data_IF_992690324432
#
_entry.id   IF_992690324432
#
_cell.length_a   1.000
_cell.length_b   1.000
_cell.length_c   1.000
_cell.angle_alpha   90.00
_cell.angle_beta   90.00
_cell.angle_gamma   90.00
#
_symmetry.space_group_name_H-M   'P 1'
#
loop_
_entity.id
_entity.type
_entity.pdbx_description
1 polymer ?
#
# COMPACT_ATOMS: atom_id res chain seq x y z
N UNK A 1 -34.93 38.78 43.57
CA UNK A 1 -33.40 39.66 44.78
C UNK A 1 -32.80 38.44 44.38
N UNK A 2 -31.53 38.38 43.64
CA UNK A 2 -30.38 39.06 43.62
C UNK A 2 -29.55 38.95 45.12
N UNK A 3 -28.43 38.73 45.15
CA UNK A 3 -27.44 38.41 44.32
C UNK A 3 -25.35 38.24 44.92
N UNK A 4 -25.00 37.20 44.26
CA UNK A 4 -23.64 37.84 44.39
C UNK A 4 -22.45 37.83 45.75
N UNK A 5 -21.75 37.41 45.96
CA UNK A 5 -20.33 36.60 45.29
C UNK A 5 -19.46 35.76 46.12
N UNK A 6 -18.65 35.58 45.15
CA UNK A 6 -16.89 35.20 44.82
C UNK A 6 -15.88 34.89 46.60
N UNK A 7 -15.10 33.56 45.29
CA UNK A 7 -14.11 33.33 46.50
C UNK A 7 -12.98 31.89 46.05
N UNK A 8 -12.44 32.45 44.69
CA UNK A 8 -11.69 30.68 44.54
C UNK A 8 -10.44 31.11 44.82
N UNK A 9 -9.89 29.65 45.02
CA UNK A 9 -8.26 29.55 45.12
C UNK A 9 -8.33 27.64 44.72
N UNK A 10 -7.04 27.47 44.24
CA UNK A 10 -6.16 26.81 43.22
C UNK A 10 -6.01 25.79 44.19
N UNK A 11 -5.99 23.95 44.25
CA UNK A 11 -5.37 23.04 44.29
C UNK A 11 -4.89 21.97 42.82
N UNK A 12 -3.11 22.24 42.82
CA UNK A 12 -2.58 21.62 42.00
C UNK A 12 -3.06 20.37 41.26
N UNK A 13 -2.50 20.80 39.73
CA UNK A 13 -2.56 19.04 38.89
C UNK A 13 -0.86 18.78 38.85
N UNK A 14 -0.65 17.45 38.76
CA UNK A 14 0.56 17.00 39.07
C UNK A 14 1.56 17.26 37.37
N UNK A 15 2.87 17.24 37.33
CA UNK A 15 3.69 17.48 36.53
C UNK A 15 3.49 16.28 35.42
N UNK A 16 3.28 16.32 33.78
CA UNK A 16 3.28 15.65 32.69
C UNK A 16 2.57 15.28 31.99
N UNK A 17 1.38 16.15 32.20
CA UNK A 17 -0.07 15.87 30.97
C UNK A 17 0.31 17.16 29.96
N UNK A 18 1.07 16.93 28.56
CA UNK A 18 1.21 17.45 27.60
C UNK A 18 -0.23 17.56 27.10
N UNK A 19 -1.42 19.01 27.49
CA UNK A 19 -2.42 18.54 26.50
C UNK A 19 -2.32 18.90 25.43
N UNK A 20 -2.69 18.34 24.31
CA UNK A 20 -2.60 18.32 23.24
C UNK A 20 -3.55 19.27 22.47
N UNK A 21 -3.35 20.71 22.75
CA UNK A 21 -3.31 21.70 22.06
C UNK A 21 -5.17 21.71 21.39
N UNK A 22 -5.94 22.14 21.12
CA UNK A 22 -6.44 22.17 20.37
C UNK A 22 -6.09 23.35 19.30
N UNK A 23 -5.77 23.04 17.78
CA UNK A 23 -5.29 23.80 16.69
C UNK A 23 -6.83 24.24 16.36
N UNK A 24 -6.68 25.98 16.84
CA UNK A 24 -8.11 26.64 16.38
C UNK A 24 -7.88 27.29 15.04
N UNK A 25 -8.94 26.61 13.86
CA UNK A 25 -8.20 26.94 12.90
C UNK A 25 -8.36 27.98 11.91
N UNK A 26 -7.13 28.86 12.56
CA UNK A 26 -7.05 30.48 12.01
C UNK A 26 -6.21 31.27 11.55
N UNK A 27 -4.80 30.21 11.55
CA UNK A 27 -3.77 31.12 10.40
C UNK A 27 -3.03 30.27 10.11
N UNK A 28 -3.27 30.50 8.74
CA UNK A 28 -2.77 29.69 7.95
C UNK A 28 -1.60 31.21 7.02
N UNK A 29 -0.64 31.33 7.42
CA UNK A 29 0.60 31.57 7.02
C UNK A 29 1.81 31.75 8.01
N UNK A 30 3.14 31.38 7.20
CA UNK A 30 4.85 31.60 7.16
C UNK A 30 5.40 29.79 7.77
N UNK A 31 5.36 29.42 6.42
CA UNK A 31 6.20 28.13 7.08
C UNK A 31 7.40 28.52 7.46
N UNK A 32 7.74 28.85 8.84
CA UNK A 32 8.95 29.00 9.29
C UNK A 32 9.88 27.86 9.60
N UNK A 33 11.32 27.89 9.13
CA UNK A 33 12.33 26.73 8.69
C UNK A 33 12.79 26.46 10.46
N UNK A 34 12.39 26.96 10.87
CA UNK A 34 12.92 27.05 12.70
C UNK A 34 11.62 26.54 13.54
N UNK A 35 10.44 26.86 12.54
CA UNK A 35 9.17 25.80 13.62
C UNK A 35 9.10 24.33 13.29
N UNK A 36 9.88 24.36 11.98
CA UNK A 36 9.65 22.42 11.40
C UNK A 36 11.21 22.36 11.80
N UNK A 37 12.52 23.21 12.23
CA UNK A 37 13.34 22.37 12.50
C UNK A 37 13.03 22.27 14.41
N UNK A 38 12.71 22.86 14.86
CA UNK A 38 11.82 22.91 16.19
C UNK A 38 10.74 21.20 16.24
N UNK A 39 9.78 21.29 15.70
CA UNK A 39 9.09 20.25 15.58
C UNK A 39 9.77 18.74 15.16
N UNK A 40 10.48 18.88 14.00
CA UNK A 40 11.89 17.48 13.77
C UNK A 40 12.11 17.31 15.18
N UNK A 41 13.03 18.72 15.77
CA UNK A 41 13.96 18.37 16.95
C UNK A 41 12.65 17.38 18.28
N UNK A 42 11.55 17.65 18.34
CA UNK A 42 11.03 17.26 19.25
C UNK A 42 10.29 16.00 18.72
N UNK A 43 10.06 15.71 17.79
CA UNK A 43 9.47 14.65 17.03
C UNK A 43 10.20 13.54 17.23
N UNK A 44 11.43 13.61 16.53
CA UNK A 44 12.68 12.92 17.08
C UNK A 44 12.86 12.34 18.14
N UNK A 45 13.49 13.18 18.84
CA UNK A 45 14.20 13.29 20.57
C UNK A 45 13.02 13.01 21.48
N UNK A 46 12.12 13.52 21.58
CA UNK A 46 11.03 13.77 22.59
C UNK A 46 10.36 12.15 22.39
N UNK A 47 10.04 11.96 21.78
CA UNK A 47 9.41 10.55 21.17
C UNK A 47 10.17 9.29 20.54
N UNK A 48 11.39 9.38 21.22
CA UNK A 48 12.58 8.26 20.81
C UNK A 48 12.19 6.93 21.04
N UNK A 49 11.53 6.51 21.84
CA UNK A 49 10.68 5.18 22.29
C UNK A 49 9.87 5.15 20.89
N UNK A 50 8.79 5.71 20.34
CA UNK A 50 8.04 5.17 19.04
C UNK A 50 8.63 5.44 17.74
N UNK A 51 9.77 6.46 17.86
CA UNK A 51 10.62 6.55 16.66
C UNK A 51 11.94 5.58 16.30
N UNK A 52 12.49 4.99 17.54
CA UNK A 52 12.82 3.51 17.23
C UNK A 52 12.13 2.66 17.56
N UNK A 53 11.11 2.12 17.24
CA UNK A 53 9.93 1.64 16.92
C UNK A 53 9.83 1.60 15.49
N UNK A 54 10.12 2.86 14.89
CA UNK A 54 10.24 3.25 13.38
C UNK A 54 11.05 2.91 12.94
N UNK A 55 12.20 3.04 13.43
CA UNK A 55 13.61 2.33 12.51
C UNK A 55 13.18 1.12 11.69
N UNK A 56 12.85 0.14 12.56
CA UNK A 56 13.26 -1.31 12.52
C UNK A 56 12.46 -1.08 11.05
N UNK A 57 11.17 -0.63 10.88
CA UNK A 57 10.21 -1.05 9.15
C UNK A 57 11.35 0.03 8.40
N UNK A 58 11.88 0.75 8.82
CA UNK A 58 12.36 2.04 8.14
C UNK A 58 13.54 1.18 7.42
N UNK A 59 14.47 0.33 8.19
CA UNK A 59 15.53 -0.16 7.79
C UNK A 59 15.10 -1.26 6.70
N UNK A 60 14.17 -1.69 7.08
CA UNK A 60 13.47 -3.17 6.21
C UNK A 60 12.97 -2.56 4.60
N UNK A 61 12.73 -1.57 4.92
CA UNK A 61 12.27 -0.75 3.50
C UNK A 61 13.25 -0.37 2.97
N UNK A 62 14.49 0.32 3.51
CA UNK A 62 15.87 1.03 3.23
C UNK A 62 16.15 -0.58 2.07
N UNK A 63 16.46 -1.91 2.58
CA UNK A 63 16.79 -3.67 2.34
C UNK A 63 16.08 -3.61 1.30
N UNK A 64 14.38 -3.71 1.11
CA UNK A 64 13.61 -4.01 0.28
C UNK A 64 13.79 -3.35 -1.05
N UNK A 65 13.86 -1.70 -0.66
CA UNK A 65 13.99 -1.08 -1.88
C UNK A 65 15.58 -1.16 -3.09
N UNK A 66 16.73 -2.00 -2.05
CA UNK A 66 17.78 -2.63 -2.63
C UNK A 66 17.88 -3.68 -3.14
N UNK A 67 16.81 -4.40 -2.89
CA UNK A 67 16.46 -6.13 -3.32
C UNK A 67 16.26 -5.63 -4.96
N UNK A 68 15.03 -4.73 -4.23
CA UNK A 68 14.16 -4.42 -6.04
C UNK A 68 15.03 -3.85 -7.29
N UNK A 69 16.12 -3.29 -6.55
CA UNK A 69 17.37 -2.61 -7.86
C UNK A 69 17.90 -4.16 -8.08
N UNK A 70 18.61 -4.84 -7.43
CA UNK A 70 19.26 -6.28 -7.43
C UNK A 70 17.91 -7.13 -8.45
N UNK A 71 16.75 -7.31 -8.32
CA UNK A 71 15.51 -8.13 -9.15
C UNK A 71 15.63 -7.45 -10.42
N UNK A 72 15.44 -6.04 -10.93
CA UNK A 72 15.31 -5.26 -11.95
C UNK A 72 16.68 -5.84 -12.59
N UNK A 73 17.92 -5.45 -12.03
CA UNK A 73 18.96 -5.56 -12.81
C UNK A 73 18.99 -7.36 -13.44
N UNK A 74 18.41 -7.65 -12.76
CA UNK A 74 18.19 -9.17 -13.09
C UNK A 74 17.44 -10.38 -13.81
N UNK A 75 16.41 -9.68 -13.80
CA UNK A 75 15.05 -10.25 -14.48
C UNK A 75 14.23 -8.98 -15.62
N UNK A 76 13.67 -9.85 -16.47
CA UNK A 76 12.89 -8.64 -17.12
C UNK A 76 11.99 -8.25 -16.66
N UNK A 77 11.97 -6.62 -17.08
CA UNK A 77 11.04 -6.17 -16.41
C UNK A 77 9.71 -6.53 -16.15
N UNK A 78 9.20 -7.09 -16.96
CA UNK A 78 7.36 -7.48 -17.23
C UNK A 78 7.66 -9.05 -16.25
N UNK A 79 8.49 -9.90 -15.98
CA UNK A 79 8.62 -11.07 -15.47
C UNK A 79 9.17 -10.57 -13.96
N UNK A 80 9.66 -9.27 -13.78
CA UNK A 80 9.49 -8.57 -12.54
C UNK A 80 8.47 -8.27 -11.86
N UNK A 81 7.46 -7.28 -12.88
CA UNK A 81 6.65 -6.73 -12.70
C UNK A 81 5.18 -7.74 -12.23
N UNK A 82 5.52 -8.84 -12.85
CA UNK A 82 4.04 -10.08 -12.26
C UNK A 82 4.61 -10.81 -10.69
N UNK A 83 6.13 -11.10 -10.91
CA UNK A 83 6.50 -11.90 -9.77
C UNK A 83 6.64 -10.92 -8.46
N UNK A 84 6.57 -9.47 -8.75
CA UNK A 84 6.83 -8.46 -7.62
C UNK A 84 5.20 -8.41 -6.65
N UNK A 85 4.08 -8.47 -7.14
CA UNK A 85 2.84 -9.23 -6.86
C UNK A 85 2.66 -10.05 -6.03
N UNK A 86 3.68 -11.08 -5.34
CA UNK A 86 3.67 -11.89 -4.43
C UNK A 86 3.61 -11.15 -3.44
N UNK A 87 4.29 -9.94 -3.08
CA UNK A 87 3.80 -9.40 -1.94
C UNK A 87 2.85 -9.14 -1.42
N UNK A 88 1.55 -9.25 -2.18
CA UNK A 88 -0.07 -9.57 -1.67
C UNK A 88 0.09 -10.68 -0.87
N UNK A 89 0.63 -11.61 -1.20
CA UNK A 89 0.30 -13.16 -0.25
C UNK A 89 1.49 -12.60 0.98
N UNK A 90 2.71 -12.33 0.48
CA UNK A 90 3.56 -12.51 1.63
C UNK A 90 2.87 -11.21 2.98
N UNK A 91 2.23 -10.08 2.53
CA UNK A 91 1.55 -9.25 3.46
C UNK A 91 0.47 -9.58 3.99
N UNK A 92 -0.32 -10.83 3.47
CA UNK A 92 -1.85 -11.28 3.58
C UNK A 92 -1.23 -12.34 5.24
N UNK A 93 -0.47 -13.16 4.57
CA UNK A 93 0.19 -14.27 5.76
C UNK A 93 1.10 -13.17 6.92
N UNK A 94 1.87 -12.12 6.76
CA UNK A 94 2.01 -11.46 7.71
C UNK A 94 0.83 -10.55 8.54
N UNK A 95 -0.39 -10.46 8.04
CA UNK A 95 -1.46 -10.10 8.81
C UNK A 95 -2.22 -11.02 9.16
N UNK A 96 -2.11 -11.92 9.05
CA UNK A 96 -3.00 -13.40 9.87
C UNK A 96 -2.05 -13.31 11.27
N UNK A 97 -0.76 -14.15 10.65
CA UNK A 97 -0.06 -13.90 12.06
C UNK A 97 0.31 -12.82 13.06
N UNK A 98 0.55 -11.77 12.63
CA UNK A 98 0.89 -10.44 13.81
C UNK A 98 0.14 -9.60 13.80
N UNK A 99 -0.93 -9.78 13.49
CA UNK A 99 -2.51 -8.68 13.38
C UNK A 99 -3.95 -9.81 13.70
N UNK A 100 -3.72 -10.82 13.61
CA UNK A 100 -4.93 -11.92 13.69
C UNK A 100 -6.07 -11.92 12.88
N UNK A 101 -5.69 -11.11 12.50
CA UNK A 101 -6.82 -10.63 10.83
C UNK A 101 -7.48 -12.26 9.94
N UNK A 102 -8.77 -12.21 9.87
CA UNK A 102 -9.60 -13.35 9.39
C UNK A 102 -9.67 -13.07 7.95
N UNK A 103 -8.85 -13.58 7.21
CA UNK A 103 -9.15 -13.89 5.66
C UNK A 103 -10.33 -14.45 5.09
N UNK A 104 -11.06 -14.26 4.13
CA UNK A 104 -12.25 -14.87 3.46
C UNK A 104 -11.83 -15.90 2.62
N UNK A 105 -12.63 -17.17 2.56
CA UNK A 105 -12.56 -18.45 1.61
C UNK A 105 -11.98 -17.72 0.43
N UNK A 106 -12.34 -16.90 -0.32
CA UNK A 106 -12.19 -16.42 -1.57
C UNK A 106 -10.67 -15.46 -1.55
N UNK A 107 -10.79 -14.77 0.00
CA UNK A 107 -9.19 -14.08 -0.28
C UNK A 107 -8.00 -14.90 -0.32
N UNK A 108 -8.37 -16.51 0.25
CA UNK A 108 -7.45 -17.81 0.82
C UNK A 108 -7.19 -17.89 -1.20
N UNK A 109 -8.18 -18.09 -1.68
CA UNK A 109 -8.52 -18.68 -3.27
C UNK A 109 -8.03 -17.78 -4.13
N UNK A 110 -7.91 -16.20 -4.01
CA UNK A 110 -6.75 -15.36 -4.55
C UNK A 110 -5.74 -15.47 -4.62
N UNK A 111 -5.07 -15.91 -3.39
CA UNK A 111 -3.74 -15.52 -2.64
C UNK A 111 -2.97 -17.16 -3.37
N UNK A 112 -3.67 -17.87 -3.44
CA UNK A 112 -3.28 -19.35 -3.98
C UNK A 112 -3.47 -19.65 -5.69
N UNK A 113 -4.19 -18.31 -6.25
CA UNK A 113 -4.24 -18.46 -7.62
C UNK A 113 -3.26 -17.31 -8.34
N UNK A 114 -3.01 -16.50 -6.77
CA UNK A 114 -1.86 -15.63 -7.27
C UNK A 114 -0.33 -16.08 -7.27
N UNK A 115 -0.37 -16.89 -6.01
CA UNK A 115 1.01 -17.94 -6.24
C UNK A 115 1.48 -19.25 -7.65
N UNK A 116 0.00 -19.72 -8.28
CA UNK A 116 0.29 -20.29 -9.38
C UNK A 116 0.34 -19.46 -10.65
N UNK A 117 0.14 -18.55 -10.74
CA UNK A 117 0.25 -17.22 -11.64
C UNK A 117 1.96 -17.25 -11.52
N UNK A 118 2.78 -16.78 -10.91
CA UNK A 118 3.81 -16.57 -10.68
C UNK A 118 4.53 -17.75 -10.82
N UNK A 119 4.27 -19.00 -10.12
CA UNK A 119 5.15 -20.20 -10.44
C UNK A 119 5.04 -20.20 -11.78
N UNK A 120 3.74 -20.26 -12.93
CA UNK A 120 3.94 -20.73 -14.00
C UNK A 120 4.98 -19.43 -14.67
N UNK A 121 4.99 -17.67 -14.68
CA UNK A 121 5.73 -17.03 -14.98
C UNK A 121 7.27 -17.39 -14.73
N UNK A 122 7.22 -17.64 -13.48
CA UNK A 122 8.77 -18.52 -13.42
C UNK A 122 8.96 -19.50 -13.84
N UNK A 123 8.25 -20.66 -14.18
CA UNK A 123 8.65 -21.72 -14.82
C UNK A 123 8.82 -21.56 -16.48
N UNK A 124 8.22 -20.53 -17.00
CA UNK A 124 8.36 -20.29 -18.11
C UNK A 124 9.90 -19.63 -18.72
N UNK A 125 10.49 -18.48 -17.68
CA UNK A 125 11.59 -17.43 -17.56
C UNK A 125 12.79 -19.13 -17.62
N UNK A 126 12.58 -20.14 -16.32
CA UNK A 126 13.52 -21.05 -16.25
C UNK A 126 13.74 -21.88 -17.81
N UNK A 127 12.45 -22.27 -18.13
CA UNK A 127 13.16 -22.79 -19.69
C UNK A 127 13.16 -22.66 -20.86
N UNK A 128 13.00 -21.17 -20.74
CA UNK A 128 13.28 -20.08 -22.27
C UNK A 128 14.87 -20.37 -22.01
N UNK A 129 15.41 -21.16 -23.04
CA UNK A 129 16.70 -20.91 -23.63
C UNK A 129 16.92 -20.04 -24.50
N UNK A 130 16.28 -18.71 -24.08
CA UNK A 130 17.03 -17.39 -25.21
C UNK A 130 18.01 -17.50 -25.27
N UNK A 131 19.24 -16.31 -25.45
CA UNK A 131 20.10 -15.70 -25.27
C UNK A 131 19.93 -14.41 -24.38
N UNK A 132 20.43 -14.93 -23.18
CA UNK A 132 20.68 -13.98 -22.21
C UNK A 132 21.68 -13.28 -22.11
N UNK A 133 21.79 -12.36 -21.54
CA UNK A 133 22.87 -10.95 -21.33
C UNK A 133 23.50 -11.57 -20.13
N UNK A 134 24.67 -11.69 -20.77
CA UNK A 134 26.10 -12.36 -19.58
C UNK A 134 26.12 -12.13 -18.55
N UNK A 135 25.49 -11.42 -18.00
CA UNK A 135 25.22 -10.62 -16.67
C UNK A 135 23.97 -10.71 -16.02
N UNK A 136 22.97 -11.22 -16.30
CA UNK A 136 21.79 -11.71 -15.61
C UNK A 136 21.15 -12.83 -15.36
N UNK A 137 21.34 -13.23 -13.86
CA UNK A 137 21.63 -14.42 -13.65
C UNK A 137 19.69 -14.35 -12.40
N UNK A 138 19.17 -15.34 -13.46
CA UNK A 138 17.34 -15.28 -13.22
C UNK A 138 17.43 -15.30 -11.47
N UNK A 139 18.00 -16.68 -11.24
CA UNK A 139 18.03 -16.83 -9.88
C UNK A 139 18.00 -16.46 -8.57
N UNK A 140 19.39 -15.78 -9.01
CA UNK A 140 19.30 -14.38 -8.09
C UNK A 140 18.22 -13.10 -7.99
N UNK A 141 17.95 -12.69 -9.29
CA UNK A 141 16.76 -12.38 -9.42
C UNK A 141 15.35 -12.59 -9.22
N UNK A 142 14.84 -14.29 -9.14
CA UNK A 142 14.13 -14.53 -8.45
C UNK A 142 14.21 -14.52 -6.64
N UNK A 143 15.32 -14.47 -6.43
CA UNK A 143 15.72 -14.76 -4.80
C UNK A 143 15.48 -13.25 -4.28
N UNK A 144 16.19 -12.49 -5.02
CA UNK A 144 15.90 -10.98 -4.54
C UNK A 144 14.48 -10.03 -4.44
N UNK A 145 14.08 -10.67 -5.60
CA UNK A 145 12.27 -10.13 -5.30
C UNK A 145 11.44 -11.27 -4.06
N UNK A 146 11.73 -12.59 -3.99
CA UNK A 146 10.96 -13.34 -3.08
C UNK A 146 11.31 -12.61 -1.15
N UNK A 147 12.98 -11.89 -1.57
CA UNK A 147 13.25 -11.72 -0.36
C UNK A 147 12.97 -9.98 0.11
N UNK A 148 12.34 -9.05 -0.97
CA UNK A 148 12.04 -8.37 -1.11
C UNK A 148 10.26 -8.00 -0.49
N UNK A 149 9.55 -8.93 -1.06
CA UNK A 149 8.07 -9.34 -0.99
C UNK A 149 7.82 -10.16 0.55
N UNK A 150 8.78 -10.53 0.74
CA UNK A 150 9.11 -10.75 2.38
C UNK A 150 9.38 -9.80 3.30
N UNK A 151 9.82 -9.58 2.85
CA UNK A 151 10.87 -7.74 3.83
C UNK A 151 9.15 -7.25 3.64
N UNK A 152 9.26 -7.06 2.29
CA UNK A 152 7.55 -5.12 2.58
C UNK A 152 6.55 -6.06 3.47
N UNK A 153 6.31 -7.34 3.29
CA UNK A 153 4.67 -8.13 3.95
C UNK A 153 5.40 -7.51 5.06
N UNK A 154 6.27 -8.03 5.81
CA UNK A 154 6.75 -7.87 7.27
C UNK A 154 6.70 -6.34 7.54
N UNK A 155 7.54 -5.65 7.34
CA UNK A 155 7.58 -4.18 7.49
C UNK A 155 5.90 -3.27 7.13
N UNK A 156 5.38 -3.65 6.40
CA UNK A 156 4.34 -3.26 6.11
C UNK A 156 2.90 -3.56 7.49
N UNK A 157 2.82 -4.64 7.50
CA UNK A 157 2.15 -5.30 8.88
C UNK A 157 3.06 -4.79 10.37
N UNK A 158 3.61 -4.58 10.48
CA UNK A 158 4.98 -4.31 11.54
C UNK A 158 4.34 -2.67 11.64
N UNK A 159 4.61 -1.74 10.76
CA UNK A 159 4.33 -0.26 10.08
C UNK A 159 2.70 -0.14 10.61
N UNK A 160 1.74 -1.14 9.79
CA UNK A 160 0.23 -0.78 10.68
C UNK A 160 0.57 -1.26 12.13
N UNK A 161 0.73 -2.17 12.87
CA UNK A 161 0.63 -2.27 14.15
C UNK A 161 1.32 -1.37 14.90
N UNK A 162 2.18 -0.76 14.31
CA UNK A 162 2.57 1.06 15.19
C UNK A 162 1.85 1.50 14.89
N UNK A 163 1.12 1.99 13.82
CA UNK A 163 -0.36 3.08 13.43
C UNK A 163 -1.24 3.19 14.29
N UNK A 164 -1.80 1.76 14.34
CA UNK A 164 -2.62 1.41 15.28
C UNK A 164 -2.83 1.60 16.56
N UNK A 165 -1.34 1.51 17.15
CA UNK A 165 -0.88 1.54 18.83
C UNK A 165 -0.74 3.31 19.14
N UNK A 166 -1.05 4.07 18.01
CA UNK A 166 -0.17 5.79 18.31
C UNK A 166 -1.57 6.72 18.05
N UNK A 167 -1.48 7.93 18.40
CA UNK A 167 -2.32 8.90 17.78
C UNK A 167 -1.28 9.82 17.42
N UNK A 168 -0.46 9.57 16.66
CA UNK A 168 0.26 10.20 15.32
C UNK A 168 -0.22 10.18 14.05
N UNK A 169 0.42 11.51 13.31
CA UNK A 169 -0.56 11.56 12.05
C UNK A 169 0.50 10.98 11.07
N UNK A 170 -0.50 10.05 10.15
CA UNK A 170 0.37 9.10 8.95
C UNK A 170 1.41 9.85 8.29
N UNK A 171 1.73 11.35 8.21
CA UNK A 171 2.49 12.15 7.28
C UNK A 171 3.73 12.80 8.35
N UNK A 172 3.37 12.61 9.49
CA UNK A 172 4.63 12.26 10.79
C UNK A 172 5.20 11.17 10.57
N UNK A 173 4.70 10.24 10.61
CA UNK A 173 5.39 8.65 10.48
C UNK A 173 5.80 8.85 8.73
N UNK A 174 5.29 8.99 8.50
CA UNK A 174 5.95 9.07 7.03
C UNK A 174 7.33 9.42 7.17
N UNK A 175 7.16 11.04 7.09
CA UNK A 175 8.13 11.70 7.44
C UNK A 175 9.40 10.94 8.63
N UNK A 176 9.24 10.82 9.90
CA UNK A 176 10.10 10.02 10.63
C UNK A 176 10.96 8.61 9.97
N UNK A 177 9.89 7.46 9.57
CA UNK A 177 10.27 6.79 8.38
C UNK A 177 11.30 7.04 7.40
N UNK A 178 11.07 7.99 6.69
CA UNK A 178 11.85 8.76 6.04
C UNK A 178 13.76 9.32 5.96
N UNK A 179 13.29 9.65 7.08
CA UNK A 179 14.53 10.16 8.21
C UNK A 179 15.50 9.32 8.47
N UNK A 180 15.26 7.98 8.86
CA UNK A 180 15.46 7.12 9.38
C UNK A 180 16.08 6.29 8.28
N UNK A 181 15.04 6.23 7.36
CA UNK A 181 15.37 5.31 6.17
C UNK A 181 16.96 5.94 5.38
N UNK A 182 17.01 7.38 5.38
CA UNK A 182 17.70 7.93 4.73
C UNK A 182 18.67 8.30 5.82
N UNK A 183 19.08 8.03 7.05
CA UNK A 183 20.09 8.11 7.89
C UNK A 183 20.95 6.58 8.20
N UNK A 184 19.77 5.69 7.77
CA UNK A 184 20.43 4.23 7.23
C UNK A 184 20.55 4.04 6.25
N UNK A 185 20.08 4.74 5.64
CA UNK A 185 20.48 4.81 3.71
C UNK A 185 22.06 4.93 3.63
N UNK A 186 22.29 6.24 4.46
CA UNK A 186 23.72 6.48 4.06
C UNK A 186 24.99 5.45 4.73
N UNK A 187 24.05 5.35 5.98
CA UNK A 187 25.43 3.88 6.61
C UNK A 187 25.38 2.55 5.97
N UNK A 188 24.30 2.35 5.23
CA UNK A 188 24.59 1.43 4.42
C UNK A 188 25.51 1.22 3.24
N UNK A 189 24.94 2.53 2.74
CA UNK A 189 25.96 3.03 1.49
C UNK A 189 27.19 3.26 1.57
N UNK A 190 27.63 3.69 3.10
CA UNK A 190 29.35 3.93 3.61
C UNK A 190 29.63 2.19 4.15
N UNK A 191 29.09 1.80 4.34
CA UNK A 191 29.49 -0.01 4.66
C UNK A 191 29.95 -0.79 3.78
N UNK A 192 28.87 -0.64 2.34
CA UNK A 192 29.37 -1.15 1.12
C UNK A 192 30.19 -0.60 0.10
N UNK A 193 30.26 0.43 -0.05
CA UNK A 193 30.99 1.57 -0.85
C UNK A 193 31.59 2.31 -0.38
N UNK A 194 31.98 2.69 0.61
CA UNK A 194 32.37 3.96 1.60
C UNK A 194 33.85 4.43 0.48
N UNK A 195 34.53 3.44 0.40
CA UNK A 195 35.97 3.91 -0.10
C UNK A 195 35.40 4.12 -1.39
N UNK A 196 34.78 3.27 -2.35
CA UNK A 196 34.38 3.87 -3.61
C UNK A 196 33.97 5.70 -3.54
N UNK A 197 32.90 5.59 -2.66
CA UNK A 197 31.92 7.05 -2.49
C UNK A 197 33.44 8.23 -2.02
N UNK A 198 34.12 7.45 -1.30
CA UNK A 198 35.12 8.76 -0.76
C UNK A 198 36.29 9.11 -2.22
N UNK A 199 36.12 8.39 -2.77
CA UNK A 199 37.69 8.39 -4.01
C UNK A 199 36.68 8.86 -4.95
N UNK A 200 35.58 8.61 -5.55
CA UNK A 200 34.93 9.23 -6.74
C UNK A 200 33.62 10.19 -6.54
N UNK A 201 33.24 10.57 -5.25
CA UNK A 201 32.31 11.47 -4.72
C UNK A 201 31.06 10.60 -4.76
N UNK A 202 29.94 10.96 -4.04
CA UNK A 202 28.52 10.85 -3.78
C UNK A 202 27.90 10.76 -4.88
N UNK A 203 28.08 11.60 -6.33
CA UNK A 203 27.28 11.93 -7.05
C UNK A 203 28.07 11.33 -8.28
N UNK A 204 29.16 10.64 -8.14
CA UNK A 204 29.78 9.85 -9.58
C UNK A 204 28.73 9.18 -10.22
N UNK A 205 28.81 9.41 -10.95
CA UNK A 205 28.37 8.18 -12.35
C UNK A 205 26.13 8.88 -12.33
N UNK A 206 26.03 9.93 -11.89
CA UNK A 206 24.61 10.83 -11.66
C UNK A 206 23.86 10.78 -12.88
N UNK A 207 23.13 10.63 -14.02
CA UNK A 207 22.83 10.75 -15.22
C UNK A 207 21.39 11.26 -15.10
N UNK A 208 21.23 12.40 -16.14
CA UNK A 208 19.61 12.45 -16.15
C UNK A 208 18.60 11.67 -15.74
N UNK A 209 18.84 10.35 -16.79
CA UNK A 209 18.32 8.87 -16.50
C UNK A 209 18.26 8.28 -14.72
N UNK A 210 19.19 9.00 -14.44
CA UNK A 210 19.62 8.39 -12.66
C UNK A 210 18.22 9.68 -11.45
N UNK A 211 18.37 10.72 -12.12
CA UNK A 211 17.72 11.46 -11.19
C UNK A 211 16.18 11.62 -12.01
N UNK A 212 16.05 11.31 -12.89
CA UNK A 212 14.41 10.89 -13.46
C UNK A 212 14.40 9.16 -12.39
N UNK A 213 15.12 8.81 -12.21
CA UNK A 213 14.83 7.60 -11.56
C UNK A 213 14.26 7.78 -9.97
N UNK A 214 14.86 8.88 -9.50
CA UNK A 214 15.00 9.20 -7.96
C UNK A 214 14.20 10.02 -7.67
N UNK A 215 13.68 11.12 -8.60
CA UNK A 215 12.52 11.59 -8.59
C UNK A 215 10.95 11.14 -8.54
N UNK A 216 10.77 10.32 -9.96
CA UNK A 216 9.99 9.19 -9.59
C UNK A 216 9.42 8.21 -8.58
N UNK A 217 10.53 7.55 -7.94
CA UNK A 217 10.75 6.77 -6.91
C UNK A 217 10.35 7.48 -5.90
N UNK A 218 10.64 8.96 -5.35
CA UNK A 218 10.09 10.29 -4.23
C UNK A 218 8.72 9.99 -4.95
N UNK A 219 8.26 10.26 -5.86
CA UNK A 219 6.76 10.94 -6.46
C UNK A 219 6.31 10.17 -6.11
N UNK A 220 6.69 8.27 -6.32
CA UNK A 220 5.89 7.09 -6.25
C UNK A 220 5.33 6.75 -4.80
N UNK A 221 6.88 7.30 -3.83
CA UNK A 221 6.31 6.85 -2.69
C UNK A 221 5.28 7.62 -2.01
N UNK A 222 5.03 9.35 -2.40
CA UNK A 222 4.19 9.97 -1.79
C UNK A 222 2.47 9.62 -2.32
N UNK A 223 2.76 9.11 -3.51
CA UNK A 223 1.49 8.53 -4.21
C UNK A 223 0.59 7.46 -3.96
N UNK A 224 1.78 6.34 -3.18
CA UNK A 224 1.42 5.57 -2.64
C UNK A 224 1.04 5.78 -1.20
N UNK A 225 0.83 7.23 -0.71
CA UNK A 225 0.41 7.20 1.10
C UNK A 225 -0.99 7.85 -0.06
N UNK A 226 -1.06 8.69 -0.44
CA UNK A 226 -2.62 9.32 -1.09
C UNK A 226 -3.26 8.26 -1.58
N UNK A 227 -3.01 7.26 -1.95
CA UNK A 227 -3.12 5.80 -2.87
C UNK A 227 -4.02 5.45 -1.41
N UNK A 228 -3.28 5.22 -0.31
CA UNK A 228 -3.72 4.33 0.36
C UNK A 228 -5.06 5.14 1.42
N UNK A 229 -4.75 6.35 1.40
CA UNK A 229 -5.68 7.47 2.53
C UNK A 229 -7.14 7.58 1.01
N UNK A 230 -6.52 7.44 -0.17
CA UNK A 230 -8.17 8.09 -0.70
C UNK A 230 -8.89 7.01 -1.89
N UNK A 231 -8.07 5.82 -1.88
CA UNK A 231 -8.22 4.79 -2.91
C UNK A 231 -8.78 3.74 -2.51
N UNK A 232 -9.97 3.37 -2.78
CA UNK A 232 -10.39 1.54 -2.47
C UNK A 232 -9.31 0.69 -3.43
N UNK A 233 -9.46 -0.64 -1.99
CA UNK A 233 -8.89 -1.88 -2.52
C UNK A 233 -9.46 -2.28 -4.20
N UNK A 234 -10.01 -2.21 -4.69
CA UNK A 234 -10.31 -2.50 -5.89
C UNK A 234 -9.85 -1.25 -7.27
N UNK A 235 -9.82 -0.20 -6.71
CA UNK A 235 -8.81 0.89 -7.56
C UNK A 235 -7.27 0.31 -7.33
N UNK A 236 -7.23 0.31 -6.44
CA UNK A 236 -5.85 -0.33 -6.25
C UNK A 236 -5.41 -1.71 -7.11
N UNK A 237 -6.16 -2.52 -7.26
CA UNK A 237 -6.66 -3.66 -8.31
C UNK A 237 -6.27 -3.07 -9.18
N UNK A 238 -6.91 -2.41 -9.91
CA UNK A 238 -7.17 -2.10 -11.33
C UNK A 238 -6.16 -1.42 -11.75
N UNK A 239 -5.53 -0.51 -11.05
CA UNK A 239 -4.01 0.36 -11.54
C UNK A 239 -3.32 -0.78 -11.28
N UNK A 240 -2.72 -1.96 -10.12
CA UNK A 240 -2.06 -2.39 -10.75
C UNK A 240 -2.42 -3.56 -12.04
N UNK A 241 -3.19 -3.81 -12.16
CA UNK A 241 -3.49 -4.44 -13.57
C UNK A 241 -3.09 -4.04 -14.91
N UNK A 242 -3.48 -2.56 -14.48
CA UNK A 242 -3.04 -1.56 -15.84
C UNK A 242 -1.27 -1.52 -16.17
N UNK A 243 -1.25 -1.46 -14.85
CA UNK A 243 0.64 -1.77 -14.75
C UNK A 243 1.24 -2.85 -14.96
N UNK A 244 0.56 -3.92 -14.79
CA UNK A 244 1.21 -5.24 -15.64
C UNK A 244 1.10 -5.21 -16.97
N UNK A 245 -0.23 -4.91 -17.54
CA UNK A 245 -0.74 -5.04 -19.23
C UNK A 245 0.42 -3.21 -19.53
N UNK A 246 0.31 -2.38 -19.21
CA UNK A 246 1.68 -1.49 -19.89
C UNK A 246 3.19 -1.68 -19.59
N UNK A 247 3.68 -2.36 -18.46
CA UNK A 247 4.58 -2.77 -18.48
C UNK A 247 5.40 -3.87 -19.30
N UNK A 248 4.44 -4.70 -19.37
CA UNK A 248 4.23 -6.00 -20.14
C UNK A 248 4.78 -5.48 -21.64
N UNK A 249 3.48 -4.55 -22.34
CA UNK A 249 3.63 -3.93 -23.68
C UNK A 249 4.68 -3.26 -24.06
N UNK A 250 5.37 -1.98 -23.02
CA UNK A 250 6.34 -1.59 -22.79
C UNK A 250 7.80 -2.34 -23.07
N UNK A 251 7.85 -3.41 -22.27
CA UNK A 251 8.77 -4.42 -22.68
C UNK A 251 9.20 -5.16 -23.59
N UNK A 252 7.51 -5.45 -24.66
CA UNK A 252 8.04 -6.10 -25.66
C UNK A 252 8.31 -5.04 -27.15
N UNK A 253 8.04 -3.56 -27.16
CA UNK A 253 8.59 -2.59 -27.74
C UNK A 253 9.74 -2.08 -27.65
N UNK A 254 10.57 -2.33 -26.25
CA UNK A 254 11.39 -1.57 -25.87
C UNK A 254 12.90 -2.35 -25.63
N UNK A 255 12.37 -3.53 -25.29
CA UNK A 255 13.35 -4.43 -25.31
C UNK A 255 13.18 -6.19 -25.62
N UNK A 256 12.20 -5.82 -26.35
CA UNK A 256 12.05 -6.81 -27.49
C UNK A 256 11.68 -8.25 -26.84
N UNK A 257 10.96 -8.18 -25.87
CA UNK A 257 10.54 -8.88 -25.13
C UNK A 257 9.51 -10.03 -25.40
N UNK A 258 9.72 -11.03 -25.94
CA UNK A 258 8.61 -12.28 -26.06
C UNK A 258 7.60 -12.81 -25.53
N UNK A 259 6.24 -12.42 -25.66
CA UNK A 259 4.90 -13.02 -24.48
C UNK A 259 4.80 -14.40 -25.38
N UNK A 260 5.53 -15.10 -24.44
CA UNK A 260 4.65 -16.38 -24.40
C UNK A 260 2.97 -16.57 -24.05
N UNK A 261 2.62 -17.74 -24.68
CA UNK A 261 1.28 -17.91 -24.39
C UNK A 261 0.88 -18.73 -22.72
N UNK A 262 2.27 -19.04 -21.91
CA UNK A 262 2.19 -19.32 -20.57
C UNK A 262 2.66 -17.99 -19.69
N UNK A 263 3.49 -17.37 -20.09
CA UNK A 263 3.59 -16.25 -19.70
C UNK A 263 2.24 -15.22 -19.37
N UNK A 264 1.50 -15.17 -20.69
CA UNK A 264 0.21 -14.40 -20.72
C UNK A 264 -0.79 -15.37 -19.85
N UNK A 265 -0.58 -16.52 -19.84
CA UNK A 265 -1.86 -17.28 -18.62
C UNK A 265 -1.15 -17.17 -17.33
N UNK A 266 -0.19 -16.90 -17.01
CA UNK A 266 0.51 -16.61 -15.87
C UNK A 266 0.23 -15.18 -15.24
N UNK A 267 0.62 -14.32 -16.04
CA UNK A 267 0.07 -13.18 -16.16
C UNK A 267 -1.21 -12.80 -15.89
N UNK A 268 -2.01 -13.52 -16.16
CA UNK A 268 -4.03 -13.29 -16.37
C UNK A 268 -4.16 -13.88 -15.29
N UNK A 269 -4.05 -15.09 -14.39
CA UNK A 269 -3.81 -15.10 -13.55
C UNK A 269 -3.57 -14.34 -12.39
N UNK A 270 -2.64 -13.56 -12.01
CA UNK A 270 -2.28 -12.95 -11.46
C UNK A 270 -2.46 -11.58 -11.13
N UNK A 271 -3.20 -10.91 -12.40
CA UNK A 271 -4.40 -10.10 -12.93
C UNK A 271 -5.48 -10.18 -12.00
N UNK A 272 -6.22 -11.27 -12.23
CA UNK A 272 -7.28 -11.81 -11.76
C UNK A 272 -7.41 -12.36 -10.22
N UNK A 273 -6.31 -12.83 -9.85
CA UNK A 273 -6.21 -13.05 -8.05
C UNK A 273 -5.82 -11.68 -7.74
N UNK A 274 -5.41 -10.30 -8.07
CA UNK A 274 -5.66 -9.13 -7.73
C UNK A 274 -6.53 -8.41 -7.41
N UNK A 275 -7.21 -8.76 -8.90
CA UNK A 275 -8.88 -8.30 -8.93
C UNK A 275 -9.50 -8.92 -7.79
N UNK A 276 -9.84 -10.44 -7.62
CA UNK A 276 -10.50 -11.13 -6.71
C UNK A 276 -10.03 -11.02 -4.88
N UNK A 277 -8.57 -10.34 -5.07
CA UNK A 277 -8.38 -10.12 -3.58
C UNK A 277 -8.47 -8.99 -3.33
N UNK A 278 -8.66 -7.72 -3.93
CA UNK A 278 -8.82 -6.31 -4.21
C UNK A 278 -10.62 -5.99 -3.77
N UNK A 279 -11.74 -7.09 -3.98
CA UNK A 279 -12.96 -7.63 -3.70
C UNK A 279 -13.77 -6.99 -2.10
N UNK A 280 -14.35 -6.19 -2.27
CA UNK A 280 -15.56 -6.22 -0.82
C UNK A 280 -15.77 -7.48 -0.17
N UNK A 281 -15.42 -7.73 1.14
CA UNK A 281 -16.00 -8.92 2.08
C UNK A 281 -17.15 -9.29 1.67
N UNK A 282 -18.10 -8.31 0.97
CA UNK A 282 -20.14 -8.42 1.02
C UNK A 282 -20.14 -9.16 -0.69
N UNK A 283 -18.94 -8.41 -1.52
CA UNK A 283 -19.41 -8.70 -3.08
C UNK A 283 -19.10 -10.02 -2.75
N UNK A 284 -18.72 -10.99 -3.14
CA UNK A 284 -18.55 -12.43 -2.67
C UNK A 284 -19.80 -13.25 -2.80
N UNK A 285 -20.64 -13.00 -1.71
CA UNK A 285 -21.82 -13.77 -1.44
C UNK A 285 -22.89 -13.31 -2.43
N UNK A 286 -23.04 -11.89 -3.06
CA UNK A 286 -23.69 -11.59 -3.92
C UNK A 286 -23.57 -12.35 -5.40
N UNK A 287 -22.14 -12.65 -5.83
CA UNK A 287 -21.90 -13.19 -7.29
C UNK A 287 -21.89 -14.87 -6.89
N UNK A 288 -21.98 -15.49 -5.86
CA UNK A 288 -22.20 -17.03 -5.78
C UNK A 288 -23.18 -17.42 -5.77
N UNK A 289 -24.59 -15.87 -5.21
CA UNK A 289 -25.71 -16.37 -4.96
C UNK A 289 -26.36 -16.09 -6.55
N UNK A 290 -25.87 -14.78 -7.51
CA UNK A 290 -26.59 -15.05 -8.93
C UNK A 290 -25.86 -16.10 -9.73
N UNK A 291 -25.17 -16.81 -9.14
CA UNK A 291 -24.73 -18.11 -10.35
C UNK A 291 -25.95 -19.55 -9.95
N UNK A 292 -26.23 -19.13 -8.85
CA UNK A 292 -27.28 -20.36 -7.95
C UNK A 292 -28.98 -20.28 -8.57
N UNK A 293 -28.67 -18.79 -8.73
CA UNK A 293 -30.58 -18.35 -9.45
C UNK A 293 -30.55 -18.67 -10.63
N UNK A 294 -30.83 -20.20 -11.23
CA UNK A 294 -31.62 -20.32 -12.60
C UNK A 294 -32.76 -19.74 -12.43
N UNK A 295 -33.46 -19.61 -13.71
CA UNK A 295 -35.12 -18.61 -13.73
C UNK A 295 -35.99 -19.74 -13.33
N UNK A 296 -36.17 -19.61 -12.11
CA UNK A 296 -37.88 -20.49 -11.41
C UNK A 296 -38.99 -19.86 -12.29
N UNK A 297 -39.32 -20.49 -13.57
CA UNK A 297 -40.72 -20.45 -14.43
C UNK A 297 -41.66 -20.80 -13.37
N UNK A 298 -42.41 -19.49 -12.80
CA UNK A 298 -43.14 -19.92 -12.04
C UNK A 298 -44.49 -19.97 -12.92
N UNK A 299 -45.63 -20.90 -12.92
CA UNK A 299 -46.16 -21.39 -13.74
C UNK A 299 -47.70 -20.62 -12.89
N UNK A 300 -48.31 -19.84 -12.56
CA UNK A 300 -49.81 -19.73 -12.39
C UNK A 300 -50.81 -20.24 -12.14
N UNK A 301 -51.20 -21.09 -11.55
CA UNK A 301 -52.79 -22.24 -12.12
C UNK A 301 -53.67 -21.16 -12.40
N UNK A 302 -54.12 -21.80 -13.09
CA UNK A 302 -55.36 -21.01 -13.98
C UNK A 302 -56.70 -20.98 -12.53
N UNK A 303 -57.02 -19.68 -12.39
CA UNK A 303 -58.20 -19.42 -11.41
C UNK A 303 -58.41 -18.41 -10.47
N UNK A 304 -57.24 -17.34 -10.45
CA UNK A 304 -56.94 -16.71 -9.33
C UNK A 304 -57.44 -14.84 -9.99
N UNK A 305 -58.38 -14.04 -10.14
CA UNK A 305 -58.48 -12.60 -10.49
C UNK A 305 -57.50 -11.86 -10.13
N UNK A 306 -56.90 -10.97 -10.92
CA UNK A 306 -55.58 -10.37 -10.90
C UNK A 306 -56.24 -9.10 -9.62
N UNK A 307 -55.06 -8.76 -8.93
CA UNK A 307 -54.98 -7.57 -7.66
C UNK A 307 -55.32 -6.40 -8.65
N UNK A 308 -56.28 -5.40 -7.40
CA UNK A 308 -56.28 -4.31 -8.16
C UNK A 308 -55.81 -3.46 -8.11
N UNK A 309 -55.52 -2.33 -9.56
CA UNK A 309 -54.69 -1.37 -9.97
C UNK A 309 -54.99 -0.57 -9.16
N UNK A 310 -54.49 0.05 -7.58
CA UNK A 310 -54.72 1.84 -6.98
C UNK A 310 -53.61 2.61 -8.06
N UNK A 311 -53.92 3.34 -8.64
CA UNK A 311 -53.92 4.30 -9.24
C UNK A 311 -53.26 5.88 -7.87
N UNK A 312 -52.21 6.09 -7.62
CA UNK A 312 -51.96 7.46 -6.64
C UNK A 312 -51.03 7.61 -6.68
N UNK A 313 -50.83 8.93 -6.82
CA UNK A 313 -49.81 10.50 -7.28
C UNK A 313 -48.62 10.53 -6.93
N UNK A 314 -47.71 11.02 -7.78
CA UNK A 314 -46.29 11.14 -7.30
C UNK A 314 -46.49 12.74 -6.27
N UNK A 315 -45.23 12.26 -5.65
CA UNK A 315 -45.07 13.42 -4.86
C UNK A 315 -44.00 12.82 -3.94
N UNK A 316 -42.73 13.94 -4.46
CA UNK A 316 -40.80 13.79 -4.11
C UNK A 316 -41.18 13.36 -1.86
N UNK A 317 -40.71 12.19 -1.65
CA UNK A 317 -40.44 11.93 -0.09
C UNK A 317 -38.67 11.78 -0.11
N UNK A 318 -37.64 12.24 -0.10
CA UNK A 318 -36.29 12.13 0.59
C UNK A 318 -36.13 11.32 1.26
N UNK A 319 -35.99 10.18 1.14
CA UNK A 319 -35.09 9.61 2.27
C UNK A 319 -33.19 9.63 2.54
N UNK A 320 -33.29 10.57 3.74
CA UNK A 320 -31.95 10.21 4.18
C UNK A 320 -32.39 9.26 5.17
N UNK A 321 -31.36 9.14 6.49
CA UNK A 321 -29.70 9.09 5.93
C UNK A 321 -29.04 8.04 6.28
N UNK A 322 -27.61 8.14 6.26
CA UNK A 322 -26.73 7.22 6.57
C UNK A 322 -25.39 7.81 6.50
N UNK A 323 -24.57 9.16 6.86
CA UNK A 323 -23.66 9.53 7.17
C UNK A 323 -23.23 10.23 8.19
N UNK A 324 -22.20 9.79 8.90
CA UNK A 324 -21.87 10.92 9.99
C UNK A 324 -20.68 12.08 9.99
N UNK A 325 -21.41 13.04 9.94
CA UNK A 325 -21.00 14.46 10.09
C UNK A 325 -19.86 14.69 11.35
N UNK A 326 -18.96 14.86 10.64
CA UNK A 326 -17.96 15.81 11.86
C UNK A 326 -17.84 16.82 12.38
N UNK A 327 -18.02 16.80 13.96
CA UNK A 327 -18.01 17.54 14.59
C UNK A 327 -17.09 19.00 14.43
N UNK A 328 -18.00 20.03 14.14
CA UNK A 328 -17.27 21.23 14.15
C UNK A 328 -17.96 21.97 15.48
N UNK A 329 -17.41 22.76 16.54
CA UNK A 329 -17.94 22.88 17.68
C UNK A 329 -16.77 24.67 17.21
N UNK A 330 -17.76 25.85 17.40
CA UNK A 330 -17.65 27.06 17.54
C UNK A 330 -16.19 27.32 18.37
#
# INVERSE_FOLDING_TARGET
MAAVGSGGSTVAAGPGAVSAGALEPGTANAGNVKHLALFLHEAVLVQYVDTLKLAVPSLIYTLQNNLQYVAISNLPAATFQVTYQLKILTTALFSVLMLNRSLSRLQWASLLLLFTGVAIVQAQQAGGGGPRPLDQNPGAGLAAVVASCLSSGFAGVYFEKILKGSSGSVWLRNLQLGLFGTALGLVGLWWAEGTAVARRGFFFGYTPAVWGVVLNQAFGGLLVAVVVKYADNILKGFATSLSIVLSTVASVRLFGFHVDPLFALGAGLVIGAVYLYSLPRGAAKASASASASGPCTHQQPPGQPPPPKLSSHRGDLSTEPFLPKSVLVK
#
